data_IF_397865938976
#
_entry.id   IF_397865938976
#
_cell.length_a   1.000
_cell.length_b   1.000
_cell.length_c   1.000
_cell.angle_alpha   90.00
_cell.angle_beta   90.00
_cell.angle_gamma   90.00
#
_symmetry.space_group_name_H-M   'P 1'
#
loop_
_entity.id
_entity.type
_entity.pdbx_description
1 polymer ?
#
# COMPACT_ATOMS: atom_id res chain seq x y z
N UNK A 1 -13.91 -15.57 1.05
CA UNK A 1 -13.41 -14.83 -0.26
C UNK A 1 -12.95 -15.70 -1.06
N UNK A 2 -13.47 -15.63 -2.33
CA UNK A 2 -12.61 -16.34 -3.36
C UNK A 2 -11.67 -15.40 -4.06
N UNK A 3 -10.21 -15.71 -4.18
CA UNK A 3 -9.90 -14.91 -4.74
C UNK A 3 -9.48 -14.55 -5.91
N UNK A 4 -9.41 -13.36 -6.39
CA UNK A 4 -9.43 -12.96 -8.12
C UNK A 4 -8.40 -12.32 -8.62
N UNK A 5 -7.33 -11.45 -7.10
CA UNK A 5 -6.08 -11.52 -7.63
C UNK A 5 -4.93 -10.97 -6.37
N UNK A 6 -3.90 -11.05 -6.37
CA UNK A 6 -3.08 -10.84 -5.17
C UNK A 6 -1.43 -10.10 -5.60
N UNK A 7 -1.09 -8.58 -5.39
CA UNK A 7 -0.06 -8.00 -5.86
C UNK A 7 0.89 -9.00 -4.93
N UNK A 8 2.05 -8.42 -5.76
CA UNK A 8 3.42 -9.39 -5.08
C UNK A 8 4.23 -8.39 -4.40
N UNK A 9 4.39 -8.25 -3.26
CA UNK A 9 5.14 -7.35 -1.94
C UNK A 9 6.56 -7.53 -2.33
N UNK A 10 7.02 -6.74 -1.87
CA UNK A 10 9.25 -6.94 -1.54
C UNK A 10 9.39 -8.24 -0.27
N UNK A 11 7.99 -7.45 0.26
CA UNK A 11 7.98 -8.71 1.67
C UNK A 11 7.53 -9.86 1.28
N UNK A 12 6.88 -10.06 0.58
CA UNK A 12 6.61 -11.34 0.11
C UNK A 12 7.83 -12.02 -0.56
N UNK A 13 8.76 -11.90 -1.58
CA UNK A 13 9.83 -12.43 -1.73
C UNK A 13 11.11 -12.58 -0.54
N UNK A 14 10.68 -11.73 0.23
CA UNK A 14 11.79 -11.77 1.18
C UNK A 14 11.21 -13.07 2.26
N UNK A 15 10.43 -12.91 2.48
CA UNK A 15 9.67 -14.47 3.69
C UNK A 15 10.18 -15.62 2.37
N UNK A 16 9.49 -15.75 1.13
CA UNK A 16 9.76 -16.55 0.32
C UNK A 16 11.17 -17.22 0.54
N UNK A 17 12.30 -16.30 0.42
CA UNK A 17 13.67 -16.64 0.38
C UNK A 17 14.33 -16.79 1.78
N UNK A 18 13.73 -16.18 2.91
CA UNK A 18 14.90 -16.12 4.21
C UNK A 18 13.80 -16.22 5.50
N UNK A 19 12.88 -16.46 5.40
CA UNK A 19 11.54 -16.16 6.34
C UNK A 19 12.22 -15.26 7.69
N UNK A 20 12.40 -14.55 7.75
CA UNK A 20 13.09 -13.24 8.34
C UNK A 20 12.24 -13.07 9.75
N UNK A 21 10.57 -13.64 9.51
CA UNK A 21 9.56 -13.65 10.50
C UNK A 21 9.52 -14.75 11.04
N UNK A 22 9.96 -15.84 10.64
CA UNK A 22 9.94 -17.18 11.39
C UNK A 22 8.69 -17.58 11.16
N UNK A 23 7.83 -17.43 10.01
CA UNK A 23 6.31 -17.43 9.49
C UNK A 23 6.19 -19.03 8.89
N UNK A 24 7.19 -19.72 8.35
CA UNK A 24 6.81 -20.80 7.89
C UNK A 24 6.43 -22.11 8.71
N UNK A 25 4.79 -22.84 8.16
CA UNK A 25 4.62 -22.79 7.32
C UNK A 25 3.42 -21.30 6.99
N UNK A 26 3.21 -20.74 5.86
CA UNK A 26 2.28 -19.37 5.81
C UNK A 26 1.83 -19.76 4.67
N UNK A 27 0.92 -18.97 4.33
CA UNK A 27 0.46 -18.41 2.66
C UNK A 27 0.21 -17.03 3.19
N UNK A 28 1.81 -16.39 1.96
CA UNK A 28 1.78 -14.77 2.12
C UNK A 28 0.97 -14.64 1.40
N UNK A 29 1.02 -13.12 0.68
CA UNK A 29 -0.33 -12.31 0.05
C UNK A 29 -0.87 -11.15 0.90
N UNK A 30 -0.66 -9.88 0.90
CA UNK A 30 -1.49 -8.97 1.52
C UNK A 30 -1.76 -7.82 1.10
N UNK A 31 -1.72 -8.07 -0.61
CA UNK A 31 -2.62 -6.80 -1.73
C UNK A 31 -3.36 -7.66 -2.34
N UNK A 32 -4.37 -8.16 -1.78
CA UNK A 32 -5.32 -8.58 -2.49
C UNK A 32 -7.00 -8.44 -2.66
N UNK A 33 -7.58 -9.08 -3.26
CA UNK A 33 -8.77 -9.12 -3.64
C UNK A 33 -9.60 -10.31 -4.36
N UNK A 34 -10.77 -10.21 -3.87
CA UNK A 34 -11.98 -10.83 -4.58
C UNK A 34 -13.34 -10.76 -4.30
N UNK A 35 -14.17 -12.10 -4.47
CA UNK A 35 -15.78 -12.63 -4.29
C UNK A 35 -15.93 -13.05 -3.10
N UNK A 36 -17.05 -12.35 -2.12
CA UNK A 36 -17.75 -12.72 -1.16
C UNK A 36 -18.41 -14.36 -2.02
N UNK A 37 -18.12 -15.18 -1.39
CA UNK A 37 -18.88 -16.49 -2.03
C UNK A 37 -19.52 -17.12 -0.98
N UNK A 38 -18.90 -16.87 0.72
CA UNK A 38 -19.87 -16.99 1.87
C UNK A 38 -20.26 -16.46 2.59
N UNK A 39 -21.20 -15.97 3.29
CA UNK A 39 -21.50 -15.05 4.62
C UNK A 39 -21.67 -15.26 5.74
N UNK A 40 -21.07 -15.36 6.97
CA UNK A 40 -21.97 -15.52 8.33
C UNK A 40 -23.21 -14.45 8.13
N UNK A 41 -24.25 -15.39 9.09
CA UNK A 41 -25.66 -14.19 9.08
C UNK A 41 -25.42 -13.17 9.47
N UNK A 42 -24.61 -12.94 10.27
CA UNK A 42 -24.75 -11.72 10.91
C UNK A 42 -24.07 -10.53 10.16
N UNK A 43 -23.21 -10.87 9.21
CA UNK A 43 -22.31 -9.84 8.39
C UNK A 43 -23.09 -8.95 7.48
N UNK A 44 -23.77 -7.53 7.44
CA UNK A 44 -24.82 -6.84 6.39
C UNK A 44 -24.28 -6.02 6.09
N UNK A 45 -22.87 -5.46 6.42
CA UNK A 45 -22.59 -4.38 5.58
C UNK A 45 -21.27 -4.38 6.28
N UNK A 46 -20.16 -3.23 5.19
CA UNK A 46 -18.82 -3.37 5.13
C UNK A 46 -18.21 -2.49 6.06
N UNK A 47 -17.29 -2.66 6.74
CA UNK A 47 -16.51 -1.64 7.79
C UNK A 47 -17.07 0.08 7.63
N UNK A 48 -17.20 0.48 6.14
CA UNK A 48 -17.61 1.54 6.35
C UNK A 48 -18.92 1.70 6.47
N UNK A 49 -19.88 0.73 6.18
CA UNK A 49 -21.24 0.88 6.68
C UNK A 49 -21.75 0.75 5.31
N UNK A 50 -21.32 0.34 3.97
CA UNK A 50 -21.88 -0.33 2.82
C UNK A 50 -22.21 -1.35 2.69
N UNK A 51 -23.47 -1.48 2.32
CA UNK A 51 -24.10 -3.24 2.44
C UNK A 51 -23.43 -4.07 1.44
N UNK A 52 -23.29 -5.13 1.86
CA UNK A 52 -22.61 -6.51 1.36
C UNK A 52 -23.28 -7.62 0.67
N UNK A 53 -23.33 -8.40 0.35
CA UNK A 53 -23.82 -9.61 -0.06
C UNK A 53 -22.65 -10.70 -1.17
N UNK A 54 -23.62 -11.75 -0.92
CA UNK A 54 -22.54 -12.92 -2.22
C UNK A 54 -22.41 -12.25 -3.39
N UNK A 55 -20.82 -12.36 -4.33
CA UNK A 55 -20.80 -11.37 -4.96
C UNK A 55 -20.09 -10.05 -5.32
N UNK A 56 -20.23 -10.51 -3.96
CA UNK A 56 -19.63 -8.62 -4.32
C UNK A 56 -17.67 -8.48 -4.07
N UNK A 57 -17.12 -7.81 -4.58
CA UNK A 57 -15.73 -8.04 -4.55
C UNK A 57 -15.59 -6.72 -3.33
N UNK A 58 -14.70 -7.20 -2.91
CA UNK A 58 -13.90 -6.79 -1.56
C UNK A 58 -12.37 -6.62 -1.21
N UNK A 59 -11.58 -6.22 -0.19
CA UNK A 59 -10.44 -5.78 0.39
C UNK A 59 -10.31 -5.58 1.83
N UNK A 60 -9.41 -6.40 2.03
CA UNK A 60 -9.30 -6.18 3.17
C UNK A 60 -8.51 -4.86 3.56
N UNK A 61 -8.52 -4.15 4.98
CA UNK A 61 -7.23 -3.64 5.61
C UNK A 61 -6.22 -5.30 6.00
N UNK A 62 -4.76 -4.75 5.52
CA UNK A 62 -4.19 -5.77 5.83
C UNK A 62 -3.88 -6.51 7.47
N UNK A 63 -4.12 -5.00 7.83
CA UNK A 63 -3.73 -5.11 9.41
C UNK A 63 -4.88 -5.14 10.49
N UNK A 64 -5.06 -6.59 11.20
CA UNK A 64 -6.31 -6.61 11.96
C UNK A 64 -5.94 -6.57 13.32
N UNK A 65 -6.55 -6.98 14.37
CA UNK A 65 -6.19 -6.85 15.97
C UNK A 65 -7.43 -8.04 16.39
N UNK A 66 -7.05 -9.15 17.64
CA UNK A 66 -7.99 -9.33 18.10
C UNK A 66 -8.11 -8.93 19.27
N UNK A 67 -7.36 -7.48 19.92
CA UNK A 67 -8.82 -6.81 20.59
C UNK A 67 -9.36 -5.49 20.24
N UNK A 68 -10.43 -5.65 20.15
CA UNK A 68 -11.79 -4.52 19.31
C UNK A 68 -10.92 -3.14 20.50
N UNK A 69 -10.50 -3.32 21.14
CA UNK A 69 -10.10 -2.10 22.17
C UNK A 69 -9.37 -0.76 21.36
N UNK A 70 -7.91 -1.83 20.48
CA UNK A 70 -7.27 -1.09 20.11
C UNK A 70 -7.84 -1.13 18.30
N UNK A 71 -7.94 0.65 18.06
CA UNK A 71 -7.86 1.47 16.94
C UNK A 71 -7.10 1.10 16.19
N UNK A 72 -6.57 1.36 14.62
CA UNK A 72 -6.17 1.78 13.72
C UNK A 72 -4.57 2.92 14.28
N UNK A 73 -5.69 3.71 15.15
CA UNK A 73 -4.85 5.23 15.95
C UNK A 73 -4.13 4.48 16.92
N UNK A 74 -4.15 3.76 17.31
CA UNK A 74 -3.53 3.20 18.52
C UNK A 74 -2.07 2.65 18.56
N UNK A 75 -2.39 1.76 17.19
CA UNK A 75 -1.21 0.84 16.53
C UNK A 75 0.05 1.89 16.17
N UNK A 76 -0.28 3.30 15.89
CA UNK A 76 0.90 4.47 15.87
C UNK A 76 1.38 4.63 17.01
N UNK A 77 0.83 4.86 18.72
CA UNK A 77 1.05 5.17 19.63
C UNK A 77 2.18 4.28 20.75
N UNK A 78 1.71 3.52 20.30
CA UNK A 78 2.72 2.47 21.40
C UNK A 78 3.05 0.90 20.29
N UNK A 79 4.30 0.81 20.70
CA UNK A 79 4.92 -0.92 20.36
C UNK A 79 3.90 -1.61 20.84
N UNK A 80 2.82 -1.67 19.93
CA UNK A 80 1.85 -2.86 20.61
C UNK A 80 2.04 -3.95 19.89
N UNK A 81 3.03 -4.65 19.92
CA UNK A 81 3.16 -6.49 20.22
C UNK A 81 1.74 -6.55 19.64
N UNK A 82 2.18 -7.62 18.16
CA UNK A 82 1.19 -8.20 17.28
C UNK A 82 -0.17 -7.53 16.78
N UNK A 83 0.23 -6.73 15.51
CA UNK A 83 -0.68 -6.43 15.25
C UNK A 83 -0.61 -7.69 13.72
N UNK A 84 -1.70 -8.84 13.53
CA UNK A 84 -1.95 -9.76 12.43
C UNK A 84 -2.33 -8.83 11.48
N UNK A 85 -1.08 -9.32 10.40
CA UNK A 85 -1.24 -9.27 8.91
C UNK A 85 -1.92 -10.27 8.10
N UNK A 86 -2.48 -9.86 7.05
CA UNK A 86 -3.05 -11.03 6.57
C UNK A 86 -1.95 -11.30 5.40
N UNK A 87 -1.16 -12.35 5.42
CA UNK A 87 -0.19 -12.84 4.45
C UNK A 87 1.27 -12.76 5.38
N UNK A 88 0.59 -12.78 6.35
CA UNK A 88 2.29 -12.26 7.25
C UNK A 88 2.03 -12.43 8.62
N UNK A 89 1.31 -13.71 8.98
CA UNK A 89 0.20 -14.40 9.88
C UNK A 89 0.35 -15.88 9.53
N UNK A 90 1.36 -17.11 10.43
CA UNK A 90 1.40 -18.36 10.37
C UNK A 90 -0.55 -18.69 10.20
N UNK A 91 -0.34 -19.92 9.64
CA UNK A 91 -1.39 -20.62 8.84
C UNK A 91 -1.94 -21.36 10.51
N UNK A 92 -3.46 -21.38 10.40
CA UNK A 92 -3.81 -22.47 10.95
C UNK A 92 -4.12 -23.57 10.78
N UNK A 93 -5.05 -24.39 11.55
CA UNK A 93 -5.32 -26.04 10.91
C UNK A 93 -6.62 -25.86 9.85
N UNK A 94 -7.45 -24.52 9.79
CA UNK A 94 -8.36 -24.32 9.43
C UNK A 94 -8.31 -23.32 8.84
N UNK A 95 -7.58 -21.83 8.66
CA UNK A 95 -7.76 -21.32 7.73
C UNK A 95 -6.09 -20.78 7.13
N UNK A 96 -6.09 -20.27 5.56
CA UNK A 96 -5.07 -19.73 5.15
C UNK A 96 -5.24 -18.53 5.38
N UNK A 97 -4.14 -17.95 5.84
CA UNK A 97 -4.41 -16.68 6.35
C UNK A 97 -3.55 -15.46 5.17
N UNK A 98 -3.31 -15.81 4.21
CA UNK A 98 -3.14 -15.24 2.88
C UNK A 98 -3.59 -15.02 1.61
N UNK A 99 -3.50 -14.03 1.07
CA UNK A 99 -4.27 -13.72 -0.19
C UNK A 99 -3.39 -14.88 -1.70
N UNK A 100 -2.45 -15.07 -1.44
CA UNK A 100 -2.23 -16.54 -2.16
C UNK A 100 -2.41 -17.58 -1.96
N UNK A 101 -3.80 -17.80 -2.19
CA UNK A 101 -4.68 -18.82 -1.98
C UNK A 101 -6.05 -18.87 -2.94
N UNK A 102 -6.39 -20.17 -3.13
CA UNK A 102 -7.81 -20.02 -4.09
C UNK A 102 -9.06 -19.28 -3.04
N UNK A 103 -8.96 -19.27 -1.98
CA UNK A 103 -9.86 -18.98 -0.90
C UNK A 103 -9.12 -18.30 0.08
N UNK A 104 -9.55 -17.00 0.67
CA UNK A 104 -9.18 -16.47 2.02
C UNK A 104 -10.67 -16.19 3.24
N UNK A 105 -10.51 -16.87 4.20
CA UNK A 105 -10.99 -16.31 5.30
C UNK A 105 -11.17 -15.35 5.68
N UNK A 106 -11.90 -14.15 5.90
CA UNK A 106 -11.89 -13.06 6.57
C UNK A 106 -12.68 -12.81 7.85
N UNK A 107 -12.06 -12.43 8.67
CA UNK A 107 -12.48 -12.57 10.36
C UNK A 107 -13.52 -12.11 10.55
N UNK A 108 -14.21 -12.05 11.34
CA UNK A 108 -15.51 -11.18 11.51
C UNK A 108 -15.00 -9.81 12.43
N UNK A 109 -15.64 -8.81 12.37
CA UNK A 109 -15.05 -7.62 13.06
C UNK A 109 -15.00 -7.69 14.72
N UNK A 110 -15.42 -8.99 15.40
CA UNK A 110 -15.29 -9.28 16.44
C UNK A 110 -13.56 -9.56 16.95
N UNK A 111 -12.83 -9.80 15.55
CA UNK A 111 -11.51 -9.81 15.56
C UNK A 111 -10.81 -8.56 15.43
N UNK A 112 -11.38 -7.74 14.90
CA UNK A 112 -10.81 -6.56 14.44
C UNK A 112 -10.60 -6.15 13.34
N UNK A 113 -11.09 -7.29 12.24
CA UNK A 113 -10.85 -7.58 10.74
C UNK A 113 -11.35 -6.11 10.33
N UNK A 114 -11.63 -5.36 9.22
CA UNK A 114 -11.48 -4.74 8.28
C UNK A 114 -11.91 -5.41 6.18
N UNK A 115 -12.74 -4.57 6.33
CA UNK A 115 -13.39 -5.01 4.95
C UNK A 115 -13.99 -3.90 4.05
N UNK A 116 -13.54 -3.77 3.18
CA UNK A 116 -14.71 -2.56 1.89
C UNK A 116 -14.81 -3.22 0.58
N UNK A 117 -16.49 -2.89 0.45
CA UNK A 117 -16.68 -3.45 -0.55
C UNK A 117 -16.55 -2.12 -1.63
N UNK A 118 -16.04 -3.00 -2.88
CA UNK A 118 -15.07 -2.29 -4.19
C UNK A 118 -15.34 -2.68 -4.94
N UNK A 119 -16.79 -3.34 -5.39
CA UNK A 119 -17.47 -3.66 -6.34
C UNK A 119 -17.36 -2.81 -7.58
N UNK A 120 -17.16 -1.62 -7.69
CA UNK A 120 -17.44 -0.69 -8.47
C UNK A 120 -15.95 -0.50 -9.53
N UNK A 121 -14.86 -1.19 -8.52
CA UNK A 121 -13.55 -0.70 -9.51
C UNK A 121 -13.40 -1.96 -10.47
N UNK A 122 -12.67 -2.30 -11.19
CA UNK A 122 -11.94 -3.10 -12.34
C UNK A 122 -11.15 -4.02 -11.41
N UNK A 123 -10.39 -4.95 -11.55
CA UNK A 123 -9.46 -5.81 -10.50
C UNK A 123 -7.98 -5.17 -10.62
N UNK A 124 -7.53 -4.98 -11.89
CA UNK A 124 -6.66 -3.92 -11.43
C UNK A 124 -6.37 -2.45 -10.12
N UNK A 125 -7.34 -1.90 -10.37
CA UNK A 125 -7.41 -0.83 -9.56
C UNK A 125 -7.68 -1.33 -8.19
N UNK A 126 -8.53 -2.79 -7.67
CA UNK A 126 -8.55 -3.20 -6.64
C UNK A 126 -7.65 -4.22 -5.64
N UNK A 127 -6.22 -4.17 -6.53
CA UNK A 127 -5.05 -4.76 -6.66
C UNK A 127 -4.18 -3.58 -5.97
N UNK A 128 -4.79 -2.47 -6.68
CA UNK A 128 -3.83 -1.42 -5.94
C UNK A 128 -4.21 -0.82 -5.05
N UNK A 129 -5.46 -1.00 -4.39
CA UNK A 129 -5.81 -0.57 -3.47
C UNK A 129 -4.88 -0.28 -1.96
N UNK A 130 -4.63 -1.42 -1.43
CA UNK A 130 -3.46 -1.35 -0.37
C UNK A 130 -2.16 -0.61 -1.05
N UNK A 131 -1.59 -0.56 -1.89
CA UNK A 131 -0.33 -0.20 -1.59
C UNK A 131 -0.80 1.42 -2.05
N UNK A 132 -1.80 1.65 -2.43
CA UNK A 132 -1.98 2.90 -2.08
C UNK A 132 -2.46 3.73 -1.17
N UNK A 133 -3.02 2.84 -0.50
CA UNK A 133 -2.81 2.98 1.01
C UNK A 133 -1.46 3.43 2.00
N UNK A 134 -1.04 2.38 1.38
CA UNK A 134 0.45 2.42 2.23
C UNK A 134 0.66 4.08 1.93
N UNK A 135 0.51 4.84 0.53
CA UNK A 135 1.30 5.80 0.26
C UNK A 135 0.21 7.57 0.55
N UNK A 136 -1.06 6.80 0.85
CA UNK A 136 -2.01 7.62 1.05
C UNK A 136 -1.63 7.72 2.98
N UNK A 137 -1.38 6.89 3.78
CA UNK A 137 -0.70 7.31 4.84
C UNK A 137 0.69 8.22 5.27
N UNK A 138 1.33 7.50 4.54
CA UNK A 138 2.82 8.37 4.30
C UNK A 138 2.59 9.60 3.97
N UNK A 139 1.93 10.19 2.94
CA UNK A 139 1.71 11.31 2.49
C UNK A 139 0.68 11.80 3.88
N UNK A 140 -0.32 11.35 4.25
CA UNK A 140 -1.19 12.27 5.41
C UNK A 140 -0.02 12.66 6.84
N UNK A 141 0.60 11.16 7.02
CA UNK A 141 1.78 11.21 7.74
C UNK A 141 3.03 13.02 7.58
N UNK A 142 3.04 13.11 6.58
CA UNK A 142 4.36 13.94 6.26
C UNK A 142 3.58 15.04 6.21
N UNK A 143 2.25 15.12 6.20
CA UNK A 143 1.15 16.63 6.26
C UNK A 143 0.80 17.53 8.05
N UNK A 144 0.80 16.06 8.87
CA UNK A 144 0.92 16.66 9.88
C UNK A 144 2.00 17.35 10.15
N UNK A 145 3.56 16.83 9.47
CA UNK A 145 4.71 17.40 10.25
C UNK A 145 4.65 19.33 9.94
N UNK A 146 4.09 19.28 8.77
CA UNK A 146 3.68 20.78 7.97
C UNK A 146 4.50 21.28 7.27
N UNK A 147 5.52 20.08 6.82
CA UNK A 147 6.25 20.17 5.78
C UNK A 147 5.84 19.94 4.73
N UNK A 148 4.68 19.07 3.95
CA UNK A 148 4.42 18.76 3.03
C UNK A 148 2.92 20.33 3.06
N UNK A 149 3.34 21.01 2.17
CA UNK A 149 2.03 21.98 1.74
C UNK A 149 2.21 22.30 0.12
N UNK A 150 1.26 22.77 0.15
CA UNK A 150 0.73 23.01 -1.73
C UNK A 150 1.35 23.54 -2.22
N UNK A 151 2.53 24.45 -2.41
CA UNK A 151 3.13 24.45 -3.24
C UNK A 151 4.91 23.90 -2.81
N UNK A 152 4.87 22.78 -1.80
CA UNK A 152 6.12 22.18 -2.06
C UNK A 152 6.96 21.53 -3.16
N UNK A 153 7.94 21.40 -2.76
CA UNK A 153 9.20 20.88 -3.63
C UNK A 153 9.27 19.25 -3.13
N UNK A 154 8.91 18.39 -3.92
CA UNK A 154 8.71 16.85 -3.56
C UNK A 154 9.92 16.12 -4.15
N UNK A 155 10.72 15.43 -3.96
CA UNK A 155 11.59 14.22 -4.83
C UNK A 155 11.26 12.99 -4.08
N UNK A 156 10.89 12.48 -4.97
CA UNK A 156 10.55 10.96 -5.07
C UNK A 156 11.32 10.00 -5.93
N UNK A 157 12.45 9.31 -4.74
CA UNK A 157 13.53 8.68 -5.31
C UNK A 157 13.16 7.27 -5.05
N UNK A 158 13.36 6.91 -6.45
CA UNK A 158 12.67 5.24 -6.62
C UNK A 158 11.14 5.35 -7.43
N UNK A 159 11.43 5.25 -8.75
CA UNK A 159 10.31 4.90 -9.66
C UNK A 159 9.30 3.32 -9.53
N UNK A 160 9.73 2.69 -8.94
CA UNK A 160 8.83 1.57 -8.70
C UNK A 160 7.67 1.41 -8.19
N UNK A 161 6.73 0.55 -8.28
CA UNK A 161 5.47 0.92 -7.68
C UNK A 161 4.97 1.78 -7.09
N UNK A 162 5.64 1.29 -5.32
CA UNK A 162 5.15 2.27 -4.93
C UNK A 162 5.91 3.91 -5.20
N UNK A 163 6.68 4.12 -5.54
CA UNK A 163 7.40 5.65 -6.18
C UNK A 163 6.29 5.75 -7.24
N UNK A 164 6.23 5.17 -8.03
CA UNK A 164 4.81 5.64 -8.95
C UNK A 164 3.22 6.07 -8.67
N UNK A 165 3.22 5.08 -7.58
CA UNK A 165 2.06 5.45 -6.71
C UNK A 165 1.79 6.43 -5.69
N UNK A 166 2.75 6.98 -5.43
CA UNK A 166 3.14 7.89 -4.52
C UNK A 166 3.01 9.40 -5.32
N UNK A 167 3.75 9.49 -6.79
CA UNK A 167 4.07 10.73 -7.67
C UNK A 167 2.22 11.03 -7.45
N UNK A 168 1.47 9.76 -7.78
CA UNK A 168 -0.16 9.91 -8.51
C UNK A 168 -0.88 10.27 -7.22
N UNK A 169 -0.48 9.99 -6.02
CA UNK A 169 -1.60 10.60 -4.72
C UNK A 169 -0.83 11.82 -4.53
N UNK A 170 0.22 12.14 -4.63
CA UNK A 170 0.73 13.62 -4.83
C UNK A 170 0.47 14.67 -5.63
N UNK A 171 0.33 14.13 -6.89
CA UNK A 171 -0.47 14.99 -8.00
C UNK A 171 -2.07 15.57 -7.79
N UNK A 172 -2.74 13.87 -7.09
CA UNK A 172 -3.87 14.19 -6.47
C UNK A 172 -4.62 15.24 -5.52
N UNK A 173 -3.70 15.44 -4.99
CA UNK A 173 -3.56 16.36 -3.61
C UNK A 173 -3.07 17.75 -3.69
N UNK A 174 -2.68 17.68 -5.32
CA UNK A 174 -2.82 19.31 -5.96
C UNK A 174 -0.87 19.82 -5.37
N UNK A 175 0.00 18.74 -5.51
CA UNK A 175 1.39 19.16 -5.54
C UNK A 175 1.63 18.92 -7.20
N UNK A 176 2.24 20.27 -7.48
CA UNK A 176 2.89 20.06 -8.95
C UNK A 176 4.13 20.38 -8.74
N UNK A 177 4.91 20.59 -8.31
CA UNK A 177 7.02 20.28 -7.97
C UNK A 177 6.92 19.13 -7.84
N UNK A 178 6.97 18.01 -8.59
CA UNK A 178 7.54 16.71 -8.59
C UNK A 178 8.30 16.54 -9.54
N UNK A 179 9.97 15.93 -8.56
CA UNK A 179 10.77 15.64 -9.37
C UNK A 179 10.94 14.29 -9.15
N UNK A 180 10.94 13.17 -9.93
CA UNK A 180 11.57 12.07 -9.78
C UNK A 180 12.89 11.92 -10.30
N UNK A 181 13.23 10.85 -9.31
CA UNK A 181 14.82 10.10 -9.76
C UNK A 181 14.65 8.20 -9.39
N UNK A 182 15.49 8.41 -10.77
CA UNK A 182 15.37 6.65 -10.90
C UNK A 182 16.42 6.87 -11.76
N UNK A 183 17.50 5.42 -11.71
CA UNK A 183 18.40 5.23 -12.79
C UNK A 183 17.73 4.39 -14.26
N UNK A 184 16.26 3.90 -14.88
CA UNK A 184 15.91 3.20 -15.46
C UNK A 184 14.85 4.91 -15.93
N UNK A 185 15.35 4.62 -17.04
CA UNK A 185 14.46 5.48 -17.95
C UNK A 185 13.36 5.64 -18.56
N UNK A 186 12.73 4.19 -18.42
CA UNK A 186 11.69 4.04 -18.57
C UNK A 186 10.74 3.62 -17.47
N UNK A 187 11.08 3.92 -16.51
CA UNK A 187 10.53 4.21 -15.20
C UNK A 187 9.83 5.79 -14.53
N UNK A 188 11.30 6.52 -15.29
CA UNK A 188 10.98 8.07 -15.50
C UNK A 188 9.99 8.65 -16.21
N UNK A 189 10.24 7.69 -17.60
CA UNK A 189 8.78 7.99 -18.33
C UNK A 189 7.73 7.67 -17.63
N UNK A 190 7.01 6.65 -17.18
CA UNK A 190 6.05 6.09 -16.22
C UNK A 190 5.43 7.39 -15.42
N UNK A 191 6.94 7.73 -14.33
CA UNK A 191 6.87 8.67 -13.54
C UNK A 191 5.94 9.89 -14.28
N UNK A 192 6.24 10.39 -14.73
CA UNK A 192 5.78 11.65 -15.59
C UNK A 192 4.48 11.50 -16.29
N UNK A 193 4.09 10.40 -16.64
CA UNK A 193 2.95 10.02 -17.00
C UNK A 193 2.10 9.85 -15.47
N UNK A 194 2.47 9.57 -14.49
CA UNK A 194 1.99 9.58 -13.27
C UNK A 194 2.26 11.31 -12.88
N UNK A 195 2.50 12.34 -13.35
CA UNK A 195 2.36 13.17 -12.71
C UNK A 195 3.64 13.97 -12.77
N UNK A 196 4.39 13.14 -12.67
CA UNK A 196 6.03 14.29 -11.98
C UNK A 196 6.50 15.28 -13.08
N UNK A 197 6.73 16.32 -12.69
CA UNK A 197 6.71 17.19 -13.70
C UNK A 197 8.43 17.50 -13.96
N UNK A 198 9.11 16.89 -13.20
CA UNK A 198 10.46 17.22 -13.45
C UNK A 198 10.99 15.45 -13.21
N UNK A 199 12.46 15.18 -13.94
CA UNK A 199 12.62 14.27 -13.73
C UNK A 199 14.35 14.00 -13.73
N UNK A 200 15.16 13.00 -12.91
CA UNK A 200 16.52 12.87 -12.94
C UNK A 200 17.21 11.43 -13.25
N UNK A 201 18.15 11.20 -14.26
CA UNK A 201 18.50 10.04 -13.97
C UNK A 201 19.61 9.83 -13.59
N UNK A 202 19.88 9.09 -12.48
CA UNK A 202 20.66 8.83 -11.31
C UNK A 202 22.33 8.18 -12.28
N UNK A 203 22.07 7.48 -13.41
CA UNK A 203 22.43 6.64 -13.77
C UNK A 203 23.77 8.04 -14.33
N UNK A 204 23.40 8.96 -14.83
CA UNK A 204 23.83 10.21 -15.54
C UNK A 204 25.05 11.18 -14.89
N UNK A 205 24.67 10.94 -13.61
CA UNK A 205 25.53 12.04 -12.56
C UNK A 205 26.60 10.89 -11.83
N UNK A 206 27.49 11.50 -11.90
CA UNK A 206 28.76 10.76 -10.87
C UNK A 206 28.78 11.33 -9.67
N UNK A 207 28.47 10.43 -8.72
CA UNK A 207 28.18 10.69 -7.32
C UNK A 207 27.28 11.76 -6.95
N UNK A 208 27.35 11.62 -5.10
CA UNK A 208 26.16 12.30 -4.61
C UNK A 208 25.68 13.84 -5.01
N UNK A 209 27.07 14.79 -4.82
CA UNK A 209 27.29 16.29 -5.21
C UNK A 209 26.60 16.30 -6.42
N UNK A 210 27.04 15.89 -7.60
CA UNK A 210 26.56 15.96 -9.18
C UNK A 210 25.02 15.91 -9.20
N UNK A 211 24.52 14.76 -8.50
CA UNK A 211 23.14 14.21 -8.54
C UNK A 211 22.77 15.32 -7.88
N UNK A 212 22.72 15.94 -6.49
CA UNK A 212 22.48 16.48 -5.49
C UNK A 212 21.89 18.21 -6.70
N UNK A 213 22.88 18.12 -7.32
CA UNK A 213 23.23 19.89 -7.63
C UNK A 213 22.09 19.60 -8.90
N UNK A 214 21.69 18.81 -10.02
CA UNK A 214 21.50 18.15 -10.97
C UNK A 214 19.49 17.99 -10.12
N UNK A 215 19.13 17.65 -9.41
CA UNK A 215 18.22 17.88 -8.72
C UNK A 215 18.03 19.22 -8.33
N UNK A 216 18.34 19.99 -7.84
CA UNK A 216 18.57 21.60 -6.96
C UNK A 216 18.12 22.81 -8.49
N UNK A 217 19.04 21.92 -10.14
CA UNK A 217 18.51 22.29 -11.07
C UNK A 217 17.35 22.69 -11.75
N UNK A 218 16.34 21.34 -11.04
CA UNK A 218 15.06 21.16 -11.71
C UNK A 218 14.07 22.02 -10.80
N UNK A 219 14.43 22.51 -9.52
CA UNK A 219 13.84 23.38 -9.03
C UNK A 219 14.44 24.88 -9.05
N UNK A 220 15.28 25.51 -10.40
CA UNK A 220 15.59 26.37 -10.03
C UNK A 220 16.67 26.65 -9.38
N UNK A 221 17.76 26.09 -9.16
CA UNK A 221 18.95 26.40 -7.99
C UNK A 221 17.88 26.65 -5.84
N UNK A 222 16.98 26.67 -6.64
CA UNK A 222 16.51 26.93 -4.82
C UNK A 222 15.83 25.76 -4.52
N UNK A 223 16.71 24.72 -3.10
CA UNK A 223 15.95 24.04 -2.47
C UNK A 223 16.21 24.82 -0.93
N UNK A 224 15.51 24.93 -0.45
CA UNK A 224 15.32 25.50 1.03
C UNK A 224 15.40 24.51 1.81
#
# INVERSE_FOLDING_TARGET
VKVEGCGVCGTDAHEFKRDPFNLIPVALGHEGTGEIVAMGKNVKTDTAGKPVKIGDKVVTCMIFKDDPEITMFDLNKKNVGGADVYGLLPDDDIHLNGWFSDYIFIRGGEFGSTFFNVSDLDLDSRILIEPCAVLVHAVERAKTTGILRFNSRVVVQGCGPIGLICIAVLRTMGIENICAVDGNQQRLDFAKRMGATMSVNFMEHKGIEALSEAVKDQFGGHLA
#
